data_IF_570706593420
#
_entry.id   IF_570706593420
#
_cell.length_a   1.000
_cell.length_b   1.000
_cell.length_c   1.000
_cell.angle_alpha   90.00
_cell.angle_beta   90.00
_cell.angle_gamma   90.00
#
_symmetry.space_group_name_H-M   'P 1'
#
loop_
_entity.id
_entity.type
_entity.pdbx_description
1 polymer ?
#
# COMPACT_ATOMS: atom_id res chain seq x y z
N UNK A 1 19.33 -29.82 -17.71
CA UNK A 1 17.80 -29.34 -17.83
C UNK A 1 17.08 -29.24 -16.38
N UNK A 2 17.39 -29.50 -15.37
CA UNK A 2 16.50 -28.40 -13.95
C UNK A 2 16.56 -27.13 -13.56
N UNK A 3 17.27 -26.08 -14.59
CA UNK A 3 16.68 -24.74 -13.87
C UNK A 3 15.54 -24.06 -15.39
N UNK A 4 15.08 -24.80 -15.91
CA UNK A 4 14.38 -24.63 -17.15
C UNK A 4 12.87 -24.18 -16.44
N UNK A 5 12.47 -24.86 -15.54
CA UNK A 5 11.15 -25.10 -15.03
C UNK A 5 11.02 -23.76 -13.91
N UNK A 6 12.20 -23.24 -13.07
CA UNK A 6 12.04 -22.13 -11.98
C UNK A 6 11.86 -21.04 -12.32
N UNK A 7 12.28 -21.12 -13.61
CA UNK A 7 12.29 -19.57 -14.31
C UNK A 7 10.88 -19.26 -15.09
N UNK A 8 10.41 -20.66 -15.40
CA UNK A 8 8.90 -20.37 -16.22
C UNK A 8 7.93 -19.68 -14.78
N UNK A 9 8.12 -20.57 -13.68
CA UNK A 9 7.22 -20.23 -12.81
C UNK A 9 7.36 -18.74 -12.33
N UNK A 10 8.92 -18.34 -12.06
CA UNK A 10 9.08 -17.02 -11.85
C UNK A 10 8.40 -16.49 -12.67
N UNK A 11 8.71 -16.26 -14.12
CA UNK A 11 8.06 -15.27 -15.32
C UNK A 11 6.25 -15.41 -15.28
N UNK A 12 5.96 -16.35 -15.35
CA UNK A 12 4.24 -16.61 -14.83
C UNK A 12 3.92 -15.45 -13.74
N UNK A 13 4.72 -15.84 -12.37
CA UNK A 13 4.07 -15.55 -11.45
C UNK A 13 3.89 -13.88 -11.32
N UNK A 14 5.60 -13.46 -11.97
CA UNK A 14 5.53 -11.85 -12.43
C UNK A 14 4.46 -11.17 -13.44
N UNK A 15 3.85 -12.11 -14.39
CA UNK A 15 3.07 -11.48 -15.25
C UNK A 15 1.97 -11.50 -14.72
N UNK A 16 1.42 -12.56 -14.07
CA UNK A 16 -0.09 -12.70 -13.32
C UNK A 16 0.17 -11.63 -12.32
N UNK A 17 1.27 -10.94 -11.42
CA UNK A 17 0.75 -9.73 -10.81
C UNK A 17 0.44 -8.30 -11.78
N UNK A 18 0.52 -8.43 -13.09
CA UNK A 18 0.56 -7.36 -13.68
C UNK A 18 -0.75 -7.21 -14.26
N UNK A 19 -1.38 -8.19 -14.87
CA UNK A 19 -2.75 -8.91 -15.56
C UNK A 19 -3.68 -8.46 -13.64
N UNK A 20 -3.05 -8.47 -13.16
CA UNK A 20 -4.14 -8.24 -11.54
C UNK A 20 -4.19 -6.55 -10.93
N UNK A 21 -3.28 -5.89 -11.98
CA UNK A 21 -3.19 -4.51 -11.42
C UNK A 21 -4.37 -3.66 -11.94
N UNK A 22 -5.21 -3.76 -12.97
CA UNK A 22 -6.28 -2.81 -13.53
C UNK A 22 -7.46 -3.16 -12.45
N UNK A 23 -7.82 -4.36 -11.80
CA UNK A 23 -8.55 -4.75 -10.86
C UNK A 23 -8.56 -4.30 -9.48
N UNK A 24 -7.24 -3.70 -9.03
CA UNK A 24 -6.56 -3.25 -8.17
C UNK A 24 -7.31 -1.73 -7.88
N UNK A 25 -6.57 -1.10 -9.29
CA UNK A 25 -6.52 0.23 -9.88
C UNK A 25 -8.24 0.71 -9.75
N UNK A 26 -8.95 -0.23 -10.36
CA UNK A 26 -10.37 -0.02 -10.25
C UNK A 26 -11.18 0.07 -9.07
N UNK A 27 -11.14 -1.36 -8.30
CA UNK A 27 -11.65 -0.99 -7.00
C UNK A 27 -11.35 -0.15 -5.68
N UNK A 28 -9.66 0.28 -6.20
CA UNK A 28 -8.96 1.69 -5.30
C UNK A 28 -9.57 3.17 -5.92
N UNK A 29 -9.87 3.29 -7.38
CA UNK A 29 -10.26 4.50 -7.82
C UNK A 29 -11.97 4.76 -7.40
N UNK A 30 -12.84 3.56 -7.05
CA UNK A 30 -14.09 4.05 -6.27
C UNK A 30 -14.37 4.37 -5.21
N UNK A 31 -12.51 4.68 -4.30
CA UNK A 31 -12.68 5.43 -3.02
C UNK A 31 -11.40 6.26 -2.69
N UNK A 32 -10.10 6.46 -3.97
CA UNK A 32 -9.54 7.07 -3.27
C UNK A 32 -9.42 8.26 -3.40
N UNK A 33 -11.09 9.19 -3.18
CA UNK A 33 -11.31 10.34 -3.71
C UNK A 33 -11.59 10.96 -2.21
N UNK A 34 -11.86 10.12 -1.39
CA UNK A 34 -11.98 10.31 0.29
C UNK A 34 -11.08 9.73 1.18
N UNK A 35 -9.54 10.49 0.86
CA UNK A 35 -8.33 10.51 1.37
C UNK A 35 -8.61 10.68 2.19
N UNK A 36 -9.42 11.50 3.25
CA UNK A 36 -9.78 12.02 5.03
C UNK A 36 -10.39 10.76 6.01
N UNK A 37 -11.35 10.41 4.78
CA UNK A 37 -12.24 9.02 5.66
C UNK A 37 -11.34 7.94 5.49
N UNK A 38 -10.21 7.62 4.43
CA UNK A 38 -8.95 6.44 4.25
C UNK A 38 -8.62 6.92 5.90
N UNK A 39 -7.53 7.54 5.97
CA UNK A 39 -6.75 8.10 7.20
C UNK A 39 -7.25 8.13 8.34
N UNK A 40 -8.38 8.70 8.53
CA UNK A 40 -9.03 8.62 9.77
C UNK A 40 -9.80 7.40 9.94
N UNK A 41 -10.14 6.49 9.44
CA UNK A 41 -10.99 4.99 9.35
C UNK A 41 -9.31 4.08 10.02
N UNK A 42 -8.13 4.27 9.45
CA UNK A 42 -7.09 3.86 9.76
C UNK A 42 -6.30 4.31 11.03
N UNK A 43 -6.57 5.57 11.27
CA UNK A 43 -6.12 5.82 12.70
C UNK A 43 -7.10 5.51 13.91
N UNK A 44 -8.64 4.72 13.46
CA UNK A 44 -9.56 4.65 14.67
C UNK A 44 -9.12 3.29 14.42
N UNK A 45 -9.04 2.24 13.44
CA UNK A 45 -8.60 1.36 13.64
C UNK A 45 -7.47 0.82 14.60
N UNK A 46 -6.28 1.51 14.21
CA UNK A 46 -4.75 1.49 14.89
C UNK A 46 -4.28 3.03 15.13
N UNK A 47 -4.91 2.92 16.66
CA UNK A 47 -3.93 4.23 17.24
C UNK A 47 -3.21 4.31 17.53
N UNK A 48 -2.27 3.09 17.55
CA UNK A 48 -0.89 2.89 17.53
C UNK A 48 -0.09 3.46 16.44
N UNK A 49 -0.81 3.65 15.21
CA UNK A 49 -0.34 4.28 13.57
C UNK A 49 -0.42 5.83 13.79
N UNK A 50 -1.84 6.14 14.06
CA UNK A 50 -1.65 7.74 14.77
C UNK A 50 -0.44 8.30 15.75
N UNK A 51 -0.34 7.36 16.90
CA UNK A 51 0.78 8.05 17.37
C UNK A 51 2.04 8.30 16.84
N UNK A 52 2.36 7.80 15.53
CA UNK A 52 3.51 7.96 15.08
C UNK A 52 3.68 9.40 14.18
N UNK A 53 2.51 9.93 13.97
CA UNK A 53 2.48 11.41 13.48
C UNK A 53 2.77 12.41 14.60
N UNK A 54 3.34 12.81 15.20
CA UNK A 54 3.71 13.82 15.99
C UNK A 54 2.77 14.99 15.67
N UNK A 55 2.32 15.73 14.99
CA UNK A 55 1.06 16.54 14.58
C UNK A 55 -0.29 16.23 15.34
N UNK A 56 -0.53 14.79 15.24
CA UNK A 56 -1.89 13.91 15.19
C UNK A 56 -2.04 13.50 16.74
N UNK A 57 -0.64 12.74 17.45
CA UNK A 57 -0.57 11.80 18.23
C UNK A 57 -1.36 12.57 19.42
N UNK A 58 -2.14 11.57 19.85
CA UNK A 58 -2.97 11.69 20.89
C UNK A 58 -4.38 13.16 21.03
N UNK A 59 -4.09 13.47 19.82
CA UNK A 59 -5.65 14.43 19.25
C UNK A 59 -7.10 13.37 19.21
N UNK A 60 -8.24 13.47 19.09
CA UNK A 60 -9.22 12.85 19.04
C UNK A 60 -9.39 12.76 17.27
N UNK A 61 -9.26 11.24 16.77
CA UNK A 61 -9.68 11.57 15.48
C UNK A 61 -10.72 12.41 14.78
N UNK A 62 -11.72 12.19 15.20
CA UNK A 62 -12.82 13.24 14.72
C UNK A 62 -12.40 15.06 14.94
N UNK A 63 -11.70 15.17 15.88
CA UNK A 63 -11.41 16.54 16.12
C UNK A 63 -10.43 17.04 14.70
N UNK A 64 -9.55 16.39 14.29
CA UNK A 64 -8.53 16.62 13.28
C UNK A 64 -8.99 16.30 12.16
N UNK A 65 -9.76 14.92 11.39
CA UNK A 65 -10.06 14.92 10.25
C UNK A 65 -10.56 15.99 9.27
N UNK A 66 -11.21 17.34 10.21
CA UNK A 66 -11.64 18.02 8.99
C UNK A 66 -11.00 19.36 9.13
N UNK A 67 -9.53 18.74 9.80
CA UNK A 67 -8.37 20.16 9.42
C UNK A 67 -7.48 19.61 8.55
N UNK A 68 -7.23 21.31 7.41
CA UNK A 68 -6.32 21.20 6.78
C UNK A 68 -5.43 20.27 6.45
N UNK A 69 -4.57 20.28 7.65
CA UNK A 69 -3.21 19.69 7.95
C UNK A 69 -3.51 18.01 7.73
N UNK A 70 -4.59 17.22 8.48
CA UNK A 70 -5.05 16.50 8.11
C UNK A 70 -4.97 15.59 6.53
N UNK A 71 -5.71 16.66 6.30
CA UNK A 71 -6.60 16.47 4.58
C UNK A 71 -5.26 16.39 3.77
N UNK A 72 -4.25 17.10 3.74
CA UNK A 72 -2.60 17.22 3.07
C UNK A 72 -2.03 16.24 3.88
N UNK A 73 -2.28 15.63 4.72
CA UNK A 73 -1.06 14.50 5.02
C UNK A 73 -2.14 13.12 4.69
N UNK A 74 -3.12 13.32 4.49
CA UNK A 74 -4.11 11.91 3.86
C UNK A 74 -3.67 11.88 2.54
N UNK A 75 -3.53 13.48 1.78
CA UNK A 75 -3.47 13.20 -0.08
C UNK A 75 -2.68 12.84 -0.52
N UNK A 76 -0.77 13.04 0.77
CA UNK A 76 -0.05 12.67 -0.18
C UNK A 76 0.39 11.08 0.21
N UNK A 77 -0.46 10.45 1.30
CA UNK A 77 -0.74 8.43 1.11
C UNK A 77 -0.98 8.29 0.12
N UNK A 78 -2.07 8.76 -0.08
CA UNK A 78 -3.24 8.43 -1.38
C UNK A 78 -2.55 8.19 -2.44
N UNK A 79 -2.11 9.60 -2.29
CA UNK A 79 -1.30 10.06 -3.81
C UNK A 79 -0.10 9.02 -4.35
N UNK A 80 0.57 8.98 -3.32
CA UNK A 80 1.44 7.65 -3.10
C UNK A 80 1.24 6.12 -3.48
N UNK A 81 -0.01 6.02 -2.92
CA UNK A 81 -0.74 4.81 -3.52
C UNK A 81 -0.84 4.40 -4.80
N UNK A 82 -1.56 5.64 -5.59
CA UNK A 82 -2.20 6.00 -6.42
C UNK A 82 -0.71 5.93 -7.55
N UNK A 83 -0.19 6.50 -7.28
CA UNK A 83 1.17 6.77 -8.12
C UNK A 83 1.87 4.98 -8.75
N UNK A 84 1.81 4.20 -7.30
CA UNK A 84 2.32 2.83 -7.27
C UNK A 84 1.42 1.91 -8.21
N UNK A 85 0.27 2.01 -7.95
CA UNK A 85 -0.55 1.32 -8.56
C UNK A 85 -0.83 1.36 -10.05
N UNK A 86 -0.54 3.04 -10.27
CA UNK A 86 -0.82 3.40 -11.46
C UNK A 86 0.40 2.54 -12.65
N UNK A 87 1.64 2.69 -12.30
CA UNK A 87 2.94 1.95 -12.18
C UNK A 87 2.75 0.26 -12.61
N UNK A 88 2.62 -0.19 -11.53
CA UNK A 88 2.32 -1.60 -11.42
C UNK A 88 1.46 -2.52 -12.55
N UNK A 89 0.90 -1.83 -13.37
CA UNK A 89 0.47 -2.82 -14.51
C UNK A 89 1.15 -2.62 -16.01
N UNK A 90 2.13 -2.94 -15.29
CA UNK A 90 3.75 -3.24 -16.51
C UNK A 90 5.46 -3.23 -16.07
N UNK A 91 5.25 -4.59 -16.65
CA UNK A 91 6.42 -4.93 -15.90
C UNK A 91 8.02 -4.03 -16.63
N UNK A 92 7.53 -3.27 -17.75
CA UNK A 92 8.63 -2.22 -18.22
C UNK A 92 8.56 -0.95 -17.00
N UNK A 93 7.47 -1.02 -15.42
CA UNK A 93 7.97 -0.01 -14.83
C UNK A 93 8.25 -0.31 -13.58
N UNK A 94 8.37 -1.84 -13.87
CA UNK A 94 8.75 -2.58 -12.42
C UNK A 94 10.30 -1.49 -11.79
N UNK A 95 11.39 -1.39 -11.95
CA UNK A 95 12.27 -0.26 -11.95
C UNK A 95 12.05 0.84 -11.14
N UNK A 96 10.82 1.49 -11.24
CA UNK A 96 10.32 2.68 -10.98
C UNK A 96 9.73 2.58 -9.51
N UNK A 97 8.26 0.90 -9.65
CA UNK A 97 7.78 0.73 -8.64
C UNK A 97 9.09 -0.02 -7.44
N UNK A 98 9.84 -0.28 -7.59
CA UNK A 98 10.91 -0.59 -6.63
C UNK A 98 11.59 0.26 -6.49
N UNK A 99 11.91 1.36 -6.86
CA UNK A 99 12.37 2.66 -6.23
C UNK A 99 11.55 3.54 -5.63
N UNK A 100 10.46 3.63 -5.79
CA UNK A 100 9.60 3.98 -4.65
C UNK A 100 8.95 3.54 -3.23
N UNK A 101 8.85 1.84 -3.38
CA UNK A 101 8.95 1.23 -2.08
C UNK A 101 9.82 0.93 -1.50
N UNK A 102 10.87 0.94 -1.91
CA UNK A 102 12.42 1.14 -1.58
C UNK A 102 12.70 2.24 -0.61
N UNK A 103 12.21 3.33 -1.44
CA UNK A 103 12.67 4.83 -0.76
C UNK A 103 11.39 5.06 0.75
N UNK A 104 10.27 4.23 0.01
CA UNK A 104 8.78 4.28 1.20
C UNK A 104 9.88 3.36 2.36
N UNK A 105 10.30 2.30 1.97
CA UNK A 105 10.75 1.34 3.03
C UNK A 105 11.80 1.45 3.89
N UNK A 106 12.88 2.51 3.01
CA UNK A 106 13.80 3.37 3.87
C UNK A 106 13.52 4.02 4.66
N UNK A 107 12.64 5.11 4.64
CA UNK A 107 12.13 6.42 5.25
C UNK A 107 11.13 5.84 6.00
N UNK A 108 10.81 4.56 6.14
CA UNK A 108 10.37 4.32 7.60
C UNK A 108 10.67 3.36 8.54
N UNK A 109 11.90 2.60 8.03
CA UNK A 109 13.19 2.13 8.60
C UNK A 109 13.76 2.88 10.00
N UNK A 110 13.63 3.96 9.59
CA UNK A 110 14.68 5.27 9.72
C UNK A 110 13.88 5.99 10.78
N UNK A 111 12.45 5.83 10.71
CA UNK A 111 11.28 5.92 11.71
C UNK A 111 11.11 5.16 12.41
N UNK A 112 11.46 3.68 12.75
CA UNK A 112 11.33 2.89 13.64
C UNK A 112 10.22 2.40 13.28
N UNK A 113 9.07 2.23 11.97
CA UNK A 113 8.15 1.69 11.52
C UNK A 113 8.20 0.31 11.67
N UNK A 114 7.28 -0.48 11.70
CA UNK A 114 7.48 -1.66 12.07
C UNK A 114 7.04 -2.44 10.63
N UNK A 115 7.13 -3.81 10.45
CA UNK A 115 6.38 -4.61 9.39
C UNK A 115 4.79 -4.60 10.08
N UNK A 116 4.57 -5.05 10.90
CA UNK A 116 2.93 -4.91 11.56
C UNK A 116 2.22 -3.82 11.46
N UNK A 117 3.42 -3.06 11.75
CA UNK A 117 2.43 -1.24 11.49
C UNK A 117 2.32 -1.22 10.23
N UNK A 118 2.82 -1.75 8.98
CA UNK A 118 2.05 -1.57 7.63
C UNK A 118 1.43 -3.10 7.22
N UNK A 119 1.35 -4.06 7.96
CA UNK A 119 0.35 -4.89 8.01
C UNK A 119 -1.24 -4.48 8.53
N UNK A 120 -1.38 -3.83 10.04
CA UNK A 120 -2.05 -3.05 10.32
C UNK A 120 -2.76 -1.65 9.38
N UNK A 121 -1.55 -0.85 8.96
CA UNK A 121 -2.23 0.07 7.68
C UNK A 121 -2.92 -0.52 6.51
N UNK A 122 -2.02 -1.76 6.19
CA UNK A 122 -2.88 -2.46 4.69
C UNK A 122 -4.13 -2.72 5.07
N UNK A 123 -4.35 -3.73 6.05
CA UNK A 123 -5.47 -4.32 6.90
C UNK A 123 -6.79 -2.86 6.72
N UNK A 124 -6.83 -2.04 7.60
CA UNK A 124 -7.53 -0.95 7.22
C UNK A 124 -7.95 -0.19 6.17
N UNK A 125 -6.72 0.06 5.39
CA UNK A 125 -7.30 0.24 3.83
C UNK A 125 -8.08 -0.64 3.06
N UNK A 126 -7.86 -2.07 3.57
CA UNK A 126 -8.99 -3.33 2.52
C UNK A 126 -10.08 -3.34 3.23
N UNK A 127 -9.91 -2.78 4.46
CA UNK A 127 -11.24 -3.05 5.08
C UNK A 127 -12.07 -1.71 4.36
N UNK A 128 -11.58 -0.66 4.37
CA UNK A 128 -12.34 0.25 3.98
C UNK A 128 -12.84 0.15 2.55
N UNK A 129 -11.65 -0.16 1.59
CA UNK A 129 -12.53 -0.23 0.23
C UNK A 129 -13.48 -1.38 0.38
N UNK A 130 -13.15 -2.53 1.31
CA UNK A 130 -14.64 -3.69 1.22
C UNK A 130 -15.61 -2.69 1.61
N UNK A 131 -15.91 -1.38 2.76
CA UNK A 131 -17.06 -1.60 3.35
C UNK A 131 -17.80 -0.20 1.88
N UNK A 132 -16.22 0.37 1.28
CA UNK A 132 -17.39 1.83 0.79
C UNK A 132 -17.32 1.81 -0.56
N UNK A 133 -16.72 0.33 -1.42
CA UNK A 133 -16.49 0.28 -3.09
C UNK A 133 -16.93 -1.25 -2.93
N UNK A 134 -17.18 -1.58 -4.50
CA UNK A 134 -17.19 -2.91 -4.77
C UNK A 134 -16.62 -4.14 -4.17
N UNK A 135 -16.41 -5.11 -3.86
CA UNK A 135 -15.90 -5.86 -3.35
C UNK A 135 -16.27 -7.43 -3.97
N UNK A 136 -15.71 -8.30 -4.23
CA UNK A 136 -15.97 -9.82 -4.47
C UNK A 136 -14.89 -10.58 -4.52
N UNK A 137 -14.53 -11.78 -4.65
CA UNK A 137 -13.43 -12.88 -4.65
C UNK A 137 -12.02 -12.61 -5.43
N UNK A 138 -12.86 -12.21 -6.89
CA UNK A 138 -11.86 -11.62 -7.70
C UNK A 138 -10.82 -10.71 -7.21
N UNK A 139 -11.79 -9.28 -6.85
CA UNK A 139 -11.06 -7.98 -6.03
C UNK A 139 -10.22 -8.30 -5.10
N UNK A 140 -10.67 -9.42 -4.35
CA UNK A 140 -9.62 -9.95 -2.84
C UNK A 140 -8.37 -10.59 -3.46
N UNK A 141 -8.73 -11.39 -4.59
CA UNK A 141 -7.59 -12.41 -5.48
C UNK A 141 -6.48 -11.33 -5.73
N UNK A 142 -6.63 -10.60 -6.20
CA UNK A 142 -6.18 -8.85 -7.03
C UNK A 142 -5.33 -8.58 -6.19
N UNK A 143 -5.91 -8.51 -5.20
CA UNK A 143 -5.23 -6.74 -4.08
C UNK A 143 -4.20 -7.87 -3.39
N UNK A 144 -4.76 -9.25 -2.49
CA UNK A 144 -3.65 -10.27 -2.16
C UNK A 144 -2.47 -10.56 -3.08
N UNK A 145 -2.26 -10.57 -4.04
CA UNK A 145 -1.20 -10.93 -5.25
C UNK A 145 -0.80 -9.80 -5.43
N UNK A 146 -1.29 -8.31 -5.37
CA UNK A 146 -0.33 -6.99 -5.91
C UNK A 146 0.82 -6.65 -4.42
N UNK A 147 -0.52 -6.96 -3.28
CA UNK A 147 0.47 -6.45 -2.07
C UNK A 147 1.47 -7.76 -1.67
N UNK A 148 1.21 -8.52 -2.06
CA UNK A 148 2.29 -9.83 -1.90
C UNK A 148 3.94 -9.39 -2.54
N UNK A 149 3.72 -8.80 -3.39
CA UNK A 149 4.85 -8.56 -4.29
C UNK A 149 5.46 -7.54 -4.18
N UNK A 150 4.46 -6.69 -3.95
CA UNK A 150 4.79 -5.17 -2.97
C UNK A 150 5.55 -4.99 -1.73
N UNK A 151 4.92 -5.38 -0.57
CA UNK A 151 5.39 -6.12 0.38
C UNK A 151 6.75 -6.72 0.62
N UNK A 152 7.28 -7.70 -0.21
CA UNK A 152 7.94 -8.68 -0.68
C UNK A 152 9.42 -7.22 -0.71
N UNK A 153 9.30 -5.96 -1.41
CA UNK A 153 10.21 -5.27 -2.13
C UNK A 153 9.90 -4.15 -0.68
N UNK A 154 8.98 -3.94 -0.06
CA UNK A 154 9.02 -2.63 0.59
C UNK A 154 9.66 -3.57 2.50
N UNK A 155 9.16 -4.35 2.67
CA UNK A 155 9.79 -5.49 3.45
C UNK A 155 11.19 -5.33 3.53
N UNK A 156 11.94 -5.89 2.27
CA UNK A 156 13.41 -5.95 2.41
C UNK A 156 13.97 -4.61 2.29
N UNK A 157 13.92 -3.88 2.37
CA UNK A 157 14.07 -2.18 2.20
C UNK A 157 13.76 -1.94 3.79
N UNK A 158 12.18 -2.09 4.28
CA UNK A 158 12.41 -2.13 5.87
C UNK A 158 13.37 -2.55 6.84
N UNK A 159 13.93 -3.74 6.33
CA UNK A 159 14.93 -4.28 7.05
C UNK A 159 16.51 -4.16 6.60
N UNK A 160 16.34 -3.10 5.42
CA UNK A 160 17.65 -2.39 5.52
C UNK A 160 18.78 -3.44 4.17
N UNK A 161 17.80 -4.08 3.34
CA UNK A 161 17.92 -4.81 2.16
C UNK A 161 17.47 -4.45 1.13
N UNK A 162 17.15 -2.94 0.43
CA UNK A 162 16.24 -2.78 -0.80
C UNK A 162 16.23 -3.73 -2.07
N UNK A 163 15.91 -4.24 -2.48
CA UNK A 163 15.40 -4.93 -3.52
C UNK A 163 15.97 -3.99 -4.89
N UNK A 164 16.72 -4.15 -5.59
CA UNK A 164 16.91 -3.64 -7.30
C UNK A 164 16.66 -4.21 -8.17
#
# INVERSE_FOLDING_TARGET
>A
MKYLAILVFCVAAVSAQYEMAPIVQASFNEVRHNEADILYNIFKSYPGIQARFPQFAGKDPEEIKETAEFAIHAGRIINFISEVLSLAGSPSNLPAVKTLLNQLGESHRIRGITRSQFDDFHKALIGYIQTHGTWNDEISTAWNRVEINMHKILYAALDGHPIN
#
